data_IF_449287922153
#
_entry.id   IF_449287922153
#
_cell.length_a   1.000
_cell.length_b   1.000
_cell.length_c   1.000
_cell.angle_alpha   90.00
_cell.angle_beta   90.00
_cell.angle_gamma   90.00
#
_symmetry.space_group_name_H-M   'P 1'
#
loop_
_entity.id
_entity.type
_entity.pdbx_description
1 polymer ?
#
# COMPACT_ATOMS: atom_id res chain seq x y z
N UNK A 1 30.82 5.69 54.24
CA UNK A 1 31.08 5.17 53.08
C UNK A 1 30.01 4.82 52.27
N UNK A 2 30.00 5.66 51.70
CA UNK A 2 28.90 5.59 50.43
C UNK A 2 29.10 5.43 49.12
N UNK A 3 28.21 5.20 48.56
CA UNK A 3 28.20 4.82 46.54
C UNK A 3 29.01 3.78 46.19
N UNK A 4 28.44 2.21 46.57
CA UNK A 4 28.77 0.87 45.52
C UNK A 4 27.44 -0.04 45.29
N UNK A 5 26.31 1.01 45.07
CA UNK A 5 25.36 0.13 44.77
C UNK A 5 24.23 0.85 43.86
N UNK A 6 24.54 1.31 42.45
CA UNK A 6 23.78 1.72 41.64
C UNK A 6 24.54 1.35 40.22
N UNK A 7 25.09 0.67 39.90
CA UNK A 7 25.39 0.12 38.45
C UNK A 7 24.92 -1.20 37.79
N UNK A 8 23.31 -1.49 38.08
CA UNK A 8 22.94 -2.92 37.40
C UNK A 8 21.50 -3.07 36.86
N UNK A 9 21.32 -1.68 37.49
CA UNK A 9 19.64 -1.06 36.43
C UNK A 9 19.61 -0.83 35.22
N UNK A 10 20.55 0.18 34.27
CA UNK A 10 20.54 0.35 33.70
C UNK A 10 21.30 -0.32 32.10
N UNK A 11 21.38 -1.38 31.78
CA UNK A 11 21.52 -2.25 31.17
C UNK A 11 21.21 -3.05 30.26
N UNK A 12 19.51 -3.08 30.69
CA UNK A 12 18.74 -4.04 29.90
C UNK A 12 17.82 -3.52 28.90
N UNK A 13 18.04 -2.12 29.87
CA UNK A 13 16.99 -1.60 28.55
C UNK A 13 17.16 -1.09 27.14
N UNK A 14 18.04 -1.31 27.12
CA UNK A 14 19.29 -0.80 25.45
C UNK A 14 19.45 -2.00 24.66
N UNK A 15 18.95 -3.12 24.46
CA UNK A 15 19.05 -3.80 23.62
C UNK A 15 17.48 -4.91 23.13
N UNK A 16 16.57 -3.84 23.21
CA UNK A 16 14.95 -4.42 23.15
C UNK A 16 14.68 -3.25 22.00
N UNK A 17 15.86 -2.41 21.37
CA UNK A 17 15.39 -1.21 20.55
C UNK A 17 15.85 -1.44 19.45
N UNK A 18 16.73 -2.46 18.80
CA UNK A 18 16.90 -2.57 17.80
C UNK A 18 16.60 -4.01 17.10
N UNK A 19 15.11 -4.15 17.28
CA UNK A 19 14.29 -5.38 16.70
C UNK A 19 12.89 -4.90 16.73
N UNK A 20 12.91 -4.18 16.48
CA UNK A 20 11.76 -3.08 15.71
C UNK A 20 11.97 -1.98 14.45
N UNK A 21 12.85 -2.74 13.74
CA UNK A 21 12.33 -1.92 12.23
C UNK A 21 10.63 -2.31 11.92
N UNK A 22 9.97 -2.09 12.44
CA UNK A 22 8.66 -1.31 12.20
C UNK A 22 9.18 -0.18 11.20
N UNK A 23 9.16 -0.93 10.00
CA UNK A 23 8.87 0.25 9.29
C UNK A 23 7.98 1.72 9.46
N UNK A 24 8.80 2.61 9.73
CA UNK A 24 7.76 3.87 10.70
C UNK A 24 6.85 4.03 9.08
N UNK A 25 6.11 3.44 9.17
CA UNK A 25 4.73 3.69 8.24
C UNK A 25 4.32 5.06 9.08
N UNK A 26 4.76 6.62 9.02
CA UNK A 26 4.59 7.14 8.64
C UNK A 26 3.04 7.27 7.83
N UNK A 27 1.78 7.79 8.24
CA UNK A 27 0.66 8.29 8.31
C UNK A 27 1.13 8.93 6.94
N UNK A 28 1.58 8.79 5.54
CA UNK A 28 1.71 9.32 4.35
C UNK A 28 0.76 10.10 4.05
N UNK A 29 -0.08 11.19 3.97
CA UNK A 29 -1.15 12.21 3.44
C UNK A 29 -2.21 11.57 4.59
N UNK A 30 -2.79 12.89 5.03
CA UNK A 30 -4.05 12.77 5.52
C UNK A 30 -4.73 13.63 4.58
N UNK A 31 -5.69 12.42 3.54
CA UNK A 31 -6.23 12.51 2.40
C UNK A 31 -7.61 13.51 2.49
N UNK A 32 -7.43 14.62 3.03
CA UNK A 32 -8.27 15.38 2.41
C UNK A 32 -7.95 16.72 2.31
N UNK A 33 -7.05 17.07 1.03
CA UNK A 33 -7.16 18.61 0.43
C UNK A 33 -7.95 18.42 -0.77
N UNK A 34 -8.73 18.83 -0.42
CA UNK A 34 -9.88 19.69 -1.32
C UNK A 34 -9.02 20.18 -2.60
N UNK A 35 -8.06 19.91 -3.49
CA UNK A 35 -7.84 20.92 -4.75
C UNK A 35 -8.81 22.35 -4.77
N UNK A 36 -9.21 23.29 -4.77
CA UNK A 36 -9.65 23.96 -4.58
C UNK A 36 -11.07 24.04 -6.29
N UNK A 37 -10.45 23.24 -7.10
CA UNK A 37 -11.74 22.82 -8.03
C UNK A 37 -12.59 21.65 -7.79
N UNK A 38 -12.38 20.82 -6.85
CA UNK A 38 -13.11 19.56 -6.67
C UNK A 38 -12.74 18.37 -7.03
N UNK A 39 -11.83 18.20 -7.94
CA UNK A 39 -11.18 17.69 -8.60
C UNK A 39 -10.67 16.46 -7.56
N UNK A 40 -10.44 15.17 -7.63
CA UNK A 40 -9.64 14.12 -6.97
C UNK A 40 -8.35 14.46 -6.87
N UNK A 41 -7.60 14.01 -6.09
CA UNK A 41 -5.90 13.86 -5.71
C UNK A 41 -5.45 13.34 -7.13
N UNK A 42 -5.48 11.99 -7.63
CA UNK A 42 -4.98 11.58 -8.70
C UNK A 42 -5.24 12.57 -9.84
N UNK A 43 -6.40 12.89 -10.22
CA UNK A 43 -6.65 13.55 -11.20
C UNK A 43 -6.80 15.01 -11.41
N UNK A 44 -5.99 15.42 -10.18
CA UNK A 44 -5.08 16.75 -10.05
C UNK A 44 -3.96 16.67 -10.11
N UNK A 45 -3.02 15.54 -10.25
CA UNK A 45 -1.32 15.28 -9.94
C UNK A 45 -1.24 14.87 -11.64
N UNK A 46 -2.19 14.16 -12.20
CA UNK A 46 -2.42 13.71 -14.09
C UNK A 46 -1.44 12.51 -13.75
N UNK A 47 -1.30 12.15 -12.40
CA UNK A 47 -0.32 10.80 -12.53
C UNK A 47 -0.82 9.27 -13.17
N UNK A 48 -0.48 8.76 -13.75
CA UNK A 48 -0.71 7.04 -13.97
C UNK A 48 -0.54 6.58 -13.55
N UNK A 49 -1.12 5.61 -12.86
CA UNK A 49 -0.84 4.66 -11.68
C UNK A 49 -0.97 3.27 -12.20
N UNK A 50 0.59 3.18 -12.38
CA UNK A 50 1.00 1.68 -12.20
C UNK A 50 0.83 0.15 -11.42
N UNK A 51 0.43 -0.67 -11.85
CA UNK A 51 0.35 -2.35 -10.46
C UNK A 51 1.68 -2.17 -10.30
N UNK A 52 2.98 -1.88 -11.01
CA UNK A 52 4.15 -1.65 -10.23
C UNK A 52 4.31 -0.82 -9.07
N UNK A 53 3.99 0.82 -9.15
CA UNK A 53 3.79 1.64 -8.41
C UNK A 53 3.58 1.53 -6.65
N UNK A 54 4.09 0.36 -6.06
CA UNK A 54 3.97 -0.37 -4.96
C UNK A 54 3.99 0.93 -3.79
N UNK A 55 5.01 1.96 -3.83
CA UNK A 55 4.47 3.16 -3.30
C UNK A 55 3.55 3.98 -3.48
N UNK A 56 2.72 4.22 -4.58
CA UNK A 56 1.49 5.17 -4.68
C UNK A 56 0.69 4.21 -3.80
N UNK A 57 0.47 3.11 -4.21
CA UNK A 57 -0.76 1.93 -4.34
C UNK A 57 -0.77 1.86 -2.49
N UNK A 58 0.25 1.98 -1.82
CA UNK A 58 0.60 1.35 -0.36
C UNK A 58 -0.41 2.55 0.48
N UNK A 59 -0.30 3.72 -0.16
CA UNK A 59 -0.74 4.67 0.01
C UNK A 59 -2.38 4.95 0.81
N UNK A 60 -3.22 4.08 -0.36
CA UNK A 60 -4.65 3.69 -0.31
C UNK A 60 -5.04 2.27 0.53
N UNK A 61 -4.36 1.81 1.19
CA UNK A 61 -4.43 0.72 2.00
C UNK A 61 -3.97 0.67 3.37
N UNK A 62 -5.04 -0.29 3.99
CA UNK A 62 -5.06 -0.19 5.80
C UNK A 62 -4.25 -1.35 5.94
N UNK A 63 -3.27 -1.41 7.05
CA UNK A 63 -2.34 -1.79 8.05
C UNK A 63 -3.38 -3.35 7.75
N UNK A 64 -3.94 -3.98 6.90
CA UNK A 64 -4.54 -5.33 6.88
C UNK A 64 -4.59 -5.62 5.70
N UNK A 65 -3.91 -4.77 4.52
CA UNK A 65 -3.73 -5.27 3.26
C UNK A 65 -5.73 -5.06 1.87
N UNK A 66 -6.39 -4.61 3.07
CA UNK A 66 -7.24 -4.29 2.55
C UNK A 66 -7.40 -2.95 1.75
N UNK A 67 -8.25 -2.47 0.68
CA UNK A 67 -8.30 -0.93 0.40
C UNK A 67 -9.28 -0.36 1.12
N UNK A 68 -8.47 0.99 1.16
CA UNK A 68 -9.29 2.05 2.10
C UNK A 68 -10.64 2.72 1.06
N UNK A 69 -11.71 2.41 2.15
CA UNK A 69 -13.07 2.93 1.18
C UNK A 69 -12.87 4.96 1.02
N UNK A 70 -13.64 5.08 -0.20
CA UNK A 70 -13.78 6.19 -0.48
C UNK A 70 -14.14 7.46 -0.33
N UNK A 71 -14.68 7.50 0.98
CA UNK A 71 -14.81 8.69 2.12
C UNK A 71 -13.53 9.11 2.84
N UNK A 72 -12.62 8.12 2.70
CA UNK A 72 -11.57 8.29 3.17
C UNK A 72 -10.63 8.42 2.69
N UNK A 73 -10.48 8.10 1.19
CA UNK A 73 -9.72 8.23 0.10
C UNK A 73 -9.38 9.89 -0.94
N UNK A 74 -11.34 10.13 -0.66
CA UNK A 74 -11.42 11.12 -1.76
C UNK A 74 -11.19 11.28 -3.06
N UNK A 75 -11.45 9.61 -3.19
CA UNK A 75 -11.35 10.01 -5.01
C UNK A 75 -12.23 9.57 -5.69
N UNK A 76 -12.14 9.97 -7.27
CA UNK A 76 -13.23 9.77 -8.04
C UNK A 76 -13.98 8.41 -7.77
N UNK A 77 -15.18 8.17 -8.28
CA UNK A 77 -15.54 6.60 -8.57
C UNK A 77 -14.38 5.91 -9.55
N UNK A 78 -14.43 6.32 -10.71
CA UNK A 78 -13.80 5.95 -11.52
C UNK A 78 -12.35 5.52 -11.10
N UNK A 79 -11.55 6.91 -10.50
CA UNK A 79 -10.54 6.52 -9.74
C UNK A 79 -9.91 5.27 -8.47
N UNK A 80 -11.30 5.15 -7.70
CA UNK A 80 -11.41 4.27 -6.89
C UNK A 80 -11.33 3.05 -7.47
N UNK A 81 -12.19 2.75 -8.59
CA UNK A 81 -12.00 1.65 -8.85
C UNK A 81 -10.66 0.91 -9.38
N UNK A 82 -10.14 2.15 -10.26
CA UNK A 82 -8.99 1.78 -10.79
C UNK A 82 -7.79 1.34 -10.25
N UNK A 83 -7.79 2.01 -8.59
CA UNK A 83 -6.91 1.71 -8.03
C UNK A 83 -6.96 0.75 -7.16
N UNK A 84 -8.36 0.10 -6.94
CA UNK A 84 -8.70 -1.15 -6.25
C UNK A 84 -8.16 -2.02 -7.55
N UNK A 85 -8.06 -2.27 -8.76
CA UNK A 85 -7.83 -3.06 -9.52
C UNK A 85 -6.45 -3.19 -9.53
N UNK A 86 -5.43 -2.15 -9.96
CA UNK A 86 -3.91 -2.30 -9.53
C UNK A 86 -3.40 -2.80 -8.05
N UNK A 87 -4.25 -2.02 -7.18
CA UNK A 87 -3.31 -3.05 -5.77
C UNK A 87 -4.04 -4.93 -5.69
N UNK A 88 -5.00 -5.45 -6.06
CA UNK A 88 -5.46 -6.68 -6.69
C UNK A 88 -4.27 -7.27 -7.27
N UNK A 89 -4.01 -6.49 -8.91
CA UNK A 89 -2.53 -6.94 -9.54
C UNK A 89 -1.47 -7.05 -8.79
N UNK A 90 -1.31 -5.66 -8.05
CA UNK A 90 0.25 -5.92 -7.36
C UNK A 90 0.76 -6.92 -6.20
N UNK A 91 -1.21 -7.35 -5.41
CA UNK A 91 -1.15 -8.42 -4.52
C UNK A 91 -0.73 -9.72 -5.09
N UNK A 92 -1.84 -10.14 -6.02
CA UNK A 92 -1.48 -11.12 -7.19
C UNK A 92 -0.44 -11.46 -7.65
N UNK A 93 0.57 -10.18 -8.18
CA UNK A 93 2.09 -10.61 -8.77
C UNK A 93 2.89 -10.51 -7.68
N UNK A 94 3.02 -10.30 -6.71
CA UNK A 94 3.50 -10.57 -5.41
C UNK A 94 4.80 -9.46 -5.25
N UNK A 95 4.10 -8.03 -5.63
CA UNK A 95 5.19 -6.70 -5.46
C UNK A 95 4.98 -6.03 -4.50
N UNK A 96 3.56 -6.38 -3.79
CA UNK A 96 3.53 -5.86 -2.11
C UNK A 96 3.80 -7.21 -1.31
N UNK A 97 4.55 -6.78 -0.22
CA UNK A 97 5.26 -7.61 1.34
C UNK A 97 3.31 -8.06 1.87
N UNK A 98 3.42 -8.68 2.07
CA UNK A 98 2.05 -8.68 3.10
C UNK A 98 1.95 -8.47 4.11
N UNK A 99 1.31 -7.79 3.86
CA UNK A 99 0.64 -6.83 4.90
C UNK A 99 -0.65 -7.30 4.84
N UNK A 100 -1.37 -7.82 4.45
CA UNK A 100 -2.55 -9.15 5.17
C UNK A 100 -1.67 -9.63 6.06
N UNK A 101 -2.63 -9.89 7.05
CA UNK A 101 -2.44 -10.89 8.66
C UNK A 101 -2.31 -12.80 8.24
N UNK A 102 -1.40 -12.87 8.42
CA UNK A 102 -0.63 -14.53 8.50
C UNK A 102 -1.63 -15.63 8.12
N UNK A 103 -3.09 -15.47 8.59
CA UNK A 103 -4.34 -16.23 7.89
C UNK A 103 -4.79 -16.25 6.67
N UNK A 104 -4.60 -15.02 5.85
CA UNK A 104 -5.24 -14.58 4.71
C UNK A 104 -3.93 -15.28 3.43
N UNK A 105 -5.07 -15.85 2.61
CA UNK A 105 -4.37 -16.78 1.14
C UNK A 105 -3.86 -15.98 0.32
N UNK A 106 -3.04 -14.67 0.59
CA UNK A 106 -2.58 -13.65 -0.31
C UNK A 106 -1.19 -14.01 -0.16
N UNK A 107 -0.07 -14.91 0.33
CA UNK A 107 0.25 -14.98 -0.37
C UNK A 107 0.82 -15.78 -1.38
N UNK A 108 0.92 -15.57 -2.51
CA UNK A 108 1.36 -16.26 -3.83
C UNK A 108 1.66 -17.78 -3.61
N UNK A 109 2.71 -18.18 -3.14
CA UNK A 109 3.32 -19.29 -3.01
C UNK A 109 2.30 -20.12 -2.12
N UNK A 110 1.57 -19.39 -1.22
CA UNK A 110 0.26 -20.70 -0.80
C UNK A 110 -0.92 -20.69 -1.75
N UNK A 111 -1.12 -20.42 -2.65
CA UNK A 111 -2.11 -20.16 -3.50
C UNK A 111 -2.12 -22.10 -4.33
N UNK A 112 -3.18 -22.12 -4.65
CA UNK A 112 -2.90 -23.96 -4.99
C UNK A 112 -3.48 -23.63 -6.71
N UNK A 113 -2.47 -24.40 -7.76
CA UNK A 113 -2.73 -24.77 -8.63
C UNK A 113 -2.14 -23.72 -9.47
N UNK A 114 -2.24 -23.56 -10.48
CA UNK A 114 -1.51 -22.20 -11.50
C UNK A 114 -1.38 -20.90 -10.55
N UNK A 115 -2.13 -20.27 -9.58
CA UNK A 115 -1.66 -19.55 -9.12
C UNK A 115 -0.74 -19.44 -8.27
N UNK A 116 0.23 -20.48 -7.82
CA UNK A 116 1.19 -20.32 -6.50
C UNK A 116 2.18 -20.09 -7.63
N UNK A 117 2.44 -19.48 -9.32
CA UNK A 117 2.99 -18.96 -10.27
C UNK A 117 3.70 -18.00 -9.93
N UNK A 118 4.27 -17.31 -10.66
CA UNK A 118 4.64 -15.82 -10.78
C UNK A 118 3.56 -15.06 -12.03
N UNK A 119 2.93 -14.21 -11.64
CA UNK A 119 1.82 -13.91 -12.23
C UNK A 119 2.37 -12.21 -12.62
N UNK A 120 2.44 -11.55 -14.20
CA UNK A 120 2.93 -10.72 -14.40
C UNK A 120 1.71 -10.14 -15.13
N UNK A 121 1.06 -8.67 -14.80
CA UNK A 121 0.00 -7.92 -15.76
C UNK A 121 0.72 -7.16 -16.70
N UNK A 122 -0.05 -7.05 -17.77
CA UNK A 122 0.83 -6.00 -19.20
C UNK A 122 -1.27 -5.01 -19.14
N UNK A 123 -0.15 -3.89 -18.58
CA UNK A 123 -1.10 -2.73 -18.54
C UNK A 123 -2.02 -2.30 -19.45
N UNK A 124 -1.27 -2.24 -20.62
CA UNK A 124 -2.45 -2.46 -22.30
C UNK A 124 -3.12 -2.92 -22.56
N UNK A 125 -3.39 -4.10 -21.87
CA UNK A 125 -4.14 -5.25 -22.07
C UNK A 125 -5.52 -5.47 -21.22
N UNK A 126 -5.10 -4.66 -20.24
CA UNK A 126 -6.47 -4.23 -19.30
C UNK A 126 -7.22 -3.30 -19.58
N UNK A 127 -8.32 -3.85 -20.09
CA UNK A 127 -9.48 -3.34 -20.65
C UNK A 127 -9.97 -3.03 -19.13
N UNK A 128 -10.17 -2.00 -18.52
CA UNK A 128 -10.87 -1.41 -17.87
C UNK A 128 -12.04 -0.05 -18.30
N UNK A 129 -13.54 -0.99 -18.26
CA UNK A 129 -14.48 0.08 -18.69
C UNK A 129 -14.43 1.42 -18.43
N UNK A 130 -13.90 1.94 -18.13
CA UNK A 130 -13.68 3.53 -17.57
C UNK A 130 -12.30 4.06 -18.25
N UNK A 131 -11.98 3.98 -19.00
CA UNK A 131 -10.71 4.21 -20.08
C UNK A 131 -11.47 5.08 -20.65
N UNK A 132 -11.85 6.55 -20.34
CA UNK A 132 -12.53 7.43 -21.28
C UNK A 132 -11.84 8.89 -21.61
N UNK A 133 -10.32 8.25 -21.50
CA UNK A 133 -9.05 9.41 -21.56
C UNK A 133 -8.42 8.82 -22.91
N UNK A 134 -8.61 8.96 -24.23
CA UNK A 134 -7.52 8.70 -25.12
C UNK A 134 -6.57 9.28 -24.79
N UNK A 135 -4.96 9.20 -25.31
CA UNK A 135 -4.01 9.77 -25.58
C UNK A 135 -3.83 9.55 -26.80
N UNK A 136 -3.65 11.10 -27.17
CA UNK A 136 -3.14 10.96 -28.52
C UNK A 136 -1.80 10.24 -29.17
N UNK A 137 -1.61 9.55 -29.81
CA UNK A 137 0.13 9.57 -30.52
C UNK A 137 -0.03 10.61 -31.48
#
# INVERSE_FOLDING_TARGET
MALRQTLFTLGKKLLYSQSQRSISVTPVLKLKENVGNGSCLLCSTGVDVKHTDVLILSQFLKSNGGVLPRRITGLCKVQQKRVGIMITMAQKAGLMPNIAPKNSNKDPKKRRGVKKNNVYYDEDTIKHKFYGVQYQQ
#
